data_IF_061662390695
#
_entry.id   IF_061662390695
#
_cell.length_a   1.000
_cell.length_b   1.000
_cell.length_c   1.000
_cell.angle_alpha   90.00
_cell.angle_beta   90.00
_cell.angle_gamma   90.00
#
_symmetry.space_group_name_H-M   'P 1'
#
loop_
_entity.id
_entity.type
_entity.pdbx_description
1 polymer ?
#
# COMPACT_ATOMS: atom_id res chain seq x y z
N UNK A 1 11.41 -1.75 -14.39
CA UNK A 1 10.37 -1.43 -12.82
C UNK A 1 9.92 0.16 -12.75
N UNK A 2 8.37 -0.08 -12.41
CA UNK A 2 8.07 1.07 -12.05
C UNK A 2 7.31 1.25 -10.36
N UNK A 3 7.98 2.60 -10.55
CA UNK A 3 7.38 3.17 -8.79
C UNK A 3 6.42 4.33 -8.77
N UNK A 4 5.48 3.58 -7.91
CA UNK A 4 4.15 4.57 -7.75
C UNK A 4 4.43 5.59 -6.47
N UNK A 5 3.91 6.49 -6.22
CA UNK A 5 3.38 6.59 -4.87
C UNK A 5 2.46 7.78 -5.17
N UNK A 6 1.61 7.16 -3.59
CA UNK A 6 0.03 7.45 -3.35
C UNK A 6 -0.20 7.94 -2.22
N UNK A 7 -0.67 8.82 -1.92
CA UNK A 7 -0.84 9.98 -0.76
C UNK A 7 -2.19 9.77 -0.04
N UNK A 8 -2.32 8.89 1.01
CA UNK A 8 -4.06 8.44 1.71
C UNK A 8 -3.81 8.60 2.64
N UNK A 9 -3.00 10.08 2.92
CA UNK A 9 -3.71 10.90 4.40
C UNK A 9 -4.87 11.68 4.27
N UNK A 10 -5.25 11.47 5.37
CA UNK A 10 -6.45 11.55 5.48
C UNK A 10 -8.21 10.73 4.56
N UNK A 11 -7.26 9.40 4.30
CA UNK A 11 -8.55 8.73 3.61
C UNK A 11 -8.82 7.68 4.93
N UNK A 12 -10.15 7.72 4.92
CA UNK A 12 -10.46 6.77 5.93
C UNK A 12 -10.35 5.27 5.51
N UNK A 13 -10.52 4.19 6.07
CA UNK A 13 -10.56 2.66 5.99
C UNK A 13 -12.33 2.70 5.74
N UNK A 14 -12.50 1.71 5.09
CA UNK A 14 -11.70 0.92 4.35
C UNK A 14 -10.71 1.53 2.93
N UNK A 15 -11.25 2.57 2.34
CA UNK A 15 -11.36 3.42 1.22
C UNK A 15 -9.65 3.64 0.92
N UNK A 16 -8.97 3.60 2.13
CA UNK A 16 -7.18 4.04 1.97
C UNK A 16 -6.94 2.52 1.27
N UNK A 17 -7.16 1.21 1.58
CA UNK A 17 -7.11 0.35 0.84
C UNK A 17 -7.28 -0.09 -0.48
N UNK A 18 -8.93 0.06 -0.27
CA UNK A 18 -9.45 0.13 -1.92
C UNK A 18 -8.49 0.85 -3.00
N UNK A 19 -8.46 2.05 -2.57
CA UNK A 19 -7.21 2.99 -3.50
C UNK A 19 -6.22 2.34 -3.72
N UNK A 20 -5.46 1.56 -2.74
CA UNK A 20 -3.75 1.08 -2.88
C UNK A 20 -4.12 -0.24 -3.36
N UNK A 21 -5.59 -1.07 -3.39
CA UNK A 21 -5.57 -2.36 -4.27
C UNK A 21 -5.56 -1.46 -5.70
N UNK A 22 -6.57 -1.15 -5.93
CA UNK A 22 -6.41 -0.04 -7.17
C UNK A 22 -5.14 0.41 -8.07
N UNK A 23 -4.31 0.80 -7.22
CA UNK A 23 -3.15 1.22 -7.96
C UNK A 23 -1.84 0.14 -8.06
N UNK A 24 -2.58 -1.16 -7.40
CA UNK A 24 -1.52 -2.36 -7.30
C UNK A 24 -1.87 -2.94 -8.70
N UNK A 25 -3.27 -2.99 -9.02
CA UNK A 25 -3.42 -3.59 -10.21
C UNK A 25 -3.49 -3.00 -11.37
N UNK A 26 -2.86 -1.61 -11.89
CA UNK A 26 -2.44 -0.85 -12.69
C UNK A 26 -0.94 -1.34 -12.69
N UNK A 27 -0.23 -1.98 -11.51
CA UNK A 27 1.43 -2.24 -11.84
C UNK A 27 1.68 -3.45 -12.19
N UNK A 28 2.85 -4.17 -12.93
CA UNK A 28 2.98 -5.80 -13.15
C UNK A 28 3.90 -6.32 -11.96
N UNK A 29 3.99 -7.34 -12.01
CA UNK A 29 4.59 -8.01 -10.82
C UNK A 29 5.97 -7.81 -10.86
N UNK A 30 6.11 -7.13 -9.32
CA UNK A 30 7.95 -6.94 -8.98
C UNK A 30 7.92 -5.64 -9.27
N UNK A 31 6.65 -4.25 -9.67
CA UNK A 31 6.63 -3.09 -9.75
C UNK A 31 6.81 -2.90 -8.19
N UNK A 32 6.75 -1.55 -7.75
CA UNK A 32 6.39 -0.84 -6.34
C UNK A 32 5.58 -0.11 -6.28
N UNK A 33 5.41 -0.20 -5.17
CA UNK A 33 4.08 1.45 -4.51
C UNK A 33 4.19 1.51 -3.29
N UNK A 34 4.46 2.82 -3.33
CA UNK A 34 4.80 3.60 -1.96
C UNK A 34 3.67 4.35 -1.75
N UNK A 35 2.88 4.00 -0.04
CA UNK A 35 2.03 4.31 0.36
C UNK A 35 2.68 5.69 1.57
N UNK A 36 1.96 6.98 1.51
CA UNK A 36 2.01 7.03 2.64
C UNK A 36 0.17 7.63 3.38
N UNK A 37 1.04 6.79 4.41
CA UNK A 37 -0.89 6.99 5.83
C UNK A 37 -0.77 7.76 6.34
N UNK A 38 -1.87 8.03 7.27
CA UNK A 38 -1.67 8.35 8.70
C UNK A 38 -1.09 7.12 9.87
N UNK A 39 -0.66 7.79 11.02
CA UNK A 39 -0.62 7.06 12.04
C UNK A 39 -1.66 6.65 12.50
N UNK A 40 -1.68 5.08 13.27
CA UNK A 40 -2.67 4.15 13.88
C UNK A 40 -3.21 3.55 13.03
N UNK A 41 -4.42 3.23 13.02
CA UNK A 41 -5.00 1.74 12.26
C UNK A 41 -4.70 2.26 10.76
N UNK A 42 -4.63 3.06 10.10
CA UNK A 42 -3.97 2.83 8.63
C UNK A 42 -2.85 2.03 8.83
N UNK A 43 -1.93 2.60 9.15
CA UNK A 43 -0.60 1.97 9.53
C UNK A 43 -0.23 0.22 9.68
N UNK A 44 -1.24 0.15 10.14
CA UNK A 44 -1.43 -1.32 10.87
C UNK A 44 -2.23 -2.49 9.61
N UNK A 45 -3.53 -2.03 9.13
CA UNK A 45 -4.23 -2.62 8.50
C UNK A 45 -4.65 -2.94 7.19
N UNK A 46 -3.63 -1.67 6.79
CA UNK A 46 -2.90 -1.08 5.21
C UNK A 46 -1.83 -2.79 4.91
N UNK A 47 -1.04 -2.50 5.58
CA UNK A 47 -0.36 -3.60 5.38
C UNK A 47 -0.27 -5.02 5.92
N UNK A 48 -1.08 -5.30 6.99
CA UNK A 48 -1.85 -6.78 6.93
C UNK A 48 -2.10 -6.97 5.67
N UNK A 49 -3.58 -5.99 5.42
CA UNK A 49 -4.41 -6.84 3.78
C UNK A 49 -3.28 -6.86 2.87
N UNK A 50 -2.57 -5.96 2.53
CA UNK A 50 -0.86 -6.47 1.60
C UNK A 50 -0.89 -7.73 1.82
N UNK A 51 -0.32 -7.71 2.68
CA UNK A 51 0.59 -9.39 2.99
C UNK A 51 -0.43 -10.35 3.11
N UNK A 52 -1.44 -9.81 3.28
CA UNK A 52 -2.49 -11.10 3.00
C UNK A 52 -2.72 -11.26 1.16
N UNK A 53 -2.60 -10.32 0.83
CA UNK A 53 -2.74 -10.44 -0.78
C UNK A 53 -1.47 -11.12 -1.34
N UNK A 54 -0.43 -11.21 -0.75
CA UNK A 54 0.85 -12.03 -0.83
C UNK A 54 1.47 -11.29 -1.26
N UNK A 55 1.68 -9.73 -1.31
CA UNK A 55 2.72 -8.90 -1.52
C UNK A 55 3.66 -9.00 -0.52
N UNK A 56 5.26 -8.23 -0.85
CA UNK A 56 6.01 -7.97 0.03
C UNK A 56 5.96 -6.44 0.53
N UNK A 57 5.56 -6.10 2.01
CA UNK A 57 5.52 -5.00 2.97
C UNK A 57 6.74 -4.24 3.54
N UNK A 58 6.93 -3.38 3.37
CA UNK A 58 7.99 -2.68 4.19
C UNK A 58 7.26 -1.75 5.01
N UNK A 59 7.43 -1.69 6.54
CA UNK A 59 6.75 -0.35 7.13
C UNK A 59 8.01 0.37 7.58
N UNK A 60 7.73 1.93 7.23
CA UNK A 60 8.42 3.13 7.87
C UNK A 60 8.13 4.12 8.39
N UNK A 61 8.23 4.25 9.47
CA UNK A 61 7.26 5.26 9.95
C UNK A 61 5.69 5.09 9.76
N UNK A 62 5.29 6.44 8.53
CA UNK A 62 3.77 6.18 8.05
C UNK A 62 3.62 6.05 6.67
N UNK A 63 4.97 5.33 5.88
CA UNK A 63 5.42 5.09 4.89
C UNK A 63 5.96 3.64 4.30
N UNK A 64 4.74 3.20 3.54
CA UNK A 64 4.30 1.78 3.81
C UNK A 64 4.82 1.53 1.74
N UNK A 65 5.70 0.67 1.88
CA UNK A 65 6.40 0.02 0.45
C UNK A 65 5.69 -1.19 0.05
N UNK A 66 4.86 -1.47 -1.20
CA UNK A 66 4.47 -2.64 -1.43
C UNK A 66 4.99 -3.49 -2.39
N UNK A 67 6.21 -4.35 -2.74
CA UNK A 67 6.48 -4.48 -3.53
C UNK A 67 5.26 -5.79 -4.89
N UNK A 68 4.74 -5.72 -5.82
CA UNK A 68 3.66 -6.51 -6.22
C UNK A 68 4.44 -7.86 -6.56
N UNK A 69 3.62 -9.14 -6.15
CA UNK A 69 3.73 -10.34 -6.30
C UNK A 69 2.94 -10.88 -7.18
N UNK A 70 1.94 -10.05 -7.30
CA UNK A 70 0.60 -10.80 -8.17
C UNK A 70 0.70 -10.14 -9.72
#
# INVERSE_FOLDING_TARGET
>A
MTSQTLDLTGVVCPLNWVKAKLALEELDQGDQLTLLLDPGEPIESVPQSAREDGHDVTVEGTRVTIVKQR
#
